data_IF_481696382118
#
_entry.id   IF_481696382118
#
_cell.length_a   1.000
_cell.length_b   1.000
_cell.length_c   1.000
_cell.angle_alpha   90.00
_cell.angle_beta   90.00
_cell.angle_gamma   90.00
#
_symmetry.space_group_name_H-M   'P 1'
#
loop_
_entity.id
_entity.type
_entity.pdbx_description
1 polymer ?
#
# COMPACT_ATOMS: atom_id res chain seq x y z
N UNK A 1 -7.28 -20.00 11.64
CA UNK A 1 -6.25 -20.51 11.06
C UNK A 1 -7.30 -22.10 10.94
N UNK A 2 -7.46 -22.83 11.33
CA UNK A 2 -8.78 -23.94 11.42
C UNK A 2 -8.96 -24.09 9.85
N UNK A 3 -9.80 -23.42 9.80
CA UNK A 3 -10.59 -23.22 8.47
C UNK A 3 -9.99 -22.26 7.20
N UNK A 4 -8.47 -21.59 7.08
CA UNK A 4 -8.30 -21.07 6.08
C UNK A 4 -7.02 -22.48 5.81
N UNK A 5 -6.25 -22.40 6.87
CA UNK A 5 -4.83 -23.17 6.78
C UNK A 5 -5.20 -24.59 6.75
N UNK A 6 -6.03 -25.19 7.64
CA UNK A 6 -6.39 -26.60 7.54
C UNK A 6 -7.45 -26.98 6.76
N UNK A 7 -8.09 -26.38 5.98
CA UNK A 7 -9.34 -26.73 5.07
C UNK A 7 -10.39 -27.32 5.92
N UNK A 8 -10.37 -26.84 7.20
CA UNK A 8 -11.69 -28.04 7.69
C UNK A 8 -12.64 -26.92 7.44
N UNK A 9 -14.13 -27.40 7.52
CA UNK A 9 -15.40 -27.12 7.55
C UNK A 9 -15.90 -26.76 9.24
N UNK A 10 -16.30 -25.43 8.64
CA UNK A 10 -17.76 -25.19 9.93
C UNK A 10 -17.82 -25.81 10.58
N UNK A 11 -18.70 -26.82 9.68
CA UNK A 11 -19.07 -28.00 10.64
C UNK A 11 -18.44 -28.79 11.63
N UNK A 12 -16.97 -29.43 11.15
CA UNK A 12 -15.99 -29.67 11.89
C UNK A 12 -15.42 -29.07 12.71
N UNK A 13 -15.35 -27.57 12.76
CA UNK A 13 -14.56 -26.74 13.47
C UNK A 13 -15.68 -26.87 14.49
N UNK A 14 -16.86 -26.64 14.79
CA UNK A 14 -17.92 -26.30 15.09
C UNK A 14 -18.25 -27.71 16.58
N UNK A 15 -17.65 -28.89 16.00
CA UNK A 15 -17.87 -30.21 16.77
C UNK A 15 -16.66 -30.33 17.41
N UNK A 16 -15.67 -29.71 16.87
CA UNK A 16 -14.22 -29.66 17.40
C UNK A 16 -14.36 -28.52 19.02
N UNK A 17 -14.49 -27.52 18.63
CA UNK A 17 -14.98 -26.55 19.76
C UNK A 17 -16.21 -26.66 20.75
N UNK A 18 -16.69 -27.46 20.08
CA UNK A 18 -17.78 -27.78 21.25
C UNK A 18 -18.91 -26.50 20.88
N UNK A 19 -18.99 -25.87 19.71
CA UNK A 19 -19.67 -24.74 19.86
C UNK A 19 -21.08 -24.60 18.32
N UNK A 20 -22.04 -24.16 18.18
CA UNK A 20 -22.90 -24.18 16.95
C UNK A 20 -21.98 -23.69 15.76
N UNK A 21 -22.00 -24.34 15.01
CA UNK A 21 -22.19 -23.81 12.94
C UNK A 21 -22.23 -22.37 13.14
N UNK A 22 -23.41 -21.45 13.30
CA UNK A 22 -23.88 -20.36 13.15
C UNK A 22 -22.56 -19.46 13.94
N UNK A 23 -22.55 -19.61 15.46
CA UNK A 23 -21.09 -19.35 16.12
C UNK A 23 -19.64 -19.49 15.21
N UNK A 24 -18.99 -20.03 14.48
CA UNK A 24 -18.15 -20.55 13.78
C UNK A 24 -18.31 -19.34 12.65
N UNK A 25 -19.36 -19.57 11.94
CA UNK A 25 -19.70 -18.15 10.67
C UNK A 25 -19.60 -16.80 11.22
N UNK A 26 -20.33 -16.62 12.03
CA UNK A 26 -20.22 -15.71 13.24
C UNK A 26 -18.56 -14.96 13.28
N UNK A 27 -18.00 -16.12 13.77
CA UNK A 27 -16.56 -15.61 14.37
C UNK A 27 -15.45 -15.49 13.06
N UNK A 28 -16.05 -16.02 12.05
CA UNK A 28 -15.03 -15.57 10.86
C UNK A 28 -15.49 -14.78 9.79
N UNK A 29 -16.74 -14.29 10.30
CA UNK A 29 -17.35 -12.97 9.37
C UNK A 29 -16.45 -11.69 10.22
N UNK A 30 -16.56 -11.91 11.43
CA UNK A 30 -16.33 -10.54 12.42
C UNK A 30 -14.34 -10.62 12.51
N UNK A 31 -13.84 -11.53 12.11
CA UNK A 31 -12.27 -11.78 11.39
C UNK A 31 -12.50 -11.29 10.44
N UNK A 32 -12.89 -11.39 9.44
CA UNK A 32 -12.61 -10.52 7.86
C UNK A 32 -12.70 -9.20 8.17
N UNK A 33 -13.97 -8.70 8.95
CA UNK A 33 -14.37 -7.36 9.48
C UNK A 33 -13.48 -7.34 10.07
N UNK A 34 -12.53 -7.24 10.97
CA UNK A 34 -11.79 -6.76 11.59
C UNK A 34 -10.17 -6.79 10.93
N UNK A 35 -10.45 -7.70 9.71
CA UNK A 35 -9.08 -7.69 9.38
C UNK A 35 -8.07 -8.36 9.74
N UNK A 36 -8.68 -9.55 10.21
CA UNK A 36 -7.67 -10.68 10.84
C UNK A 36 -7.26 -11.38 9.73
N UNK A 37 -8.26 -11.50 8.90
CA UNK A 37 -8.09 -12.39 7.83
C UNK A 37 -8.05 -11.59 6.26
N UNK A 38 -7.62 -11.84 5.65
CA UNK A 38 -7.45 -11.15 4.23
C UNK A 38 -7.48 -12.46 3.11
N UNK A 39 -8.30 -12.38 2.06
CA UNK A 39 -8.71 -13.08 1.35
C UNK A 39 -7.95 -12.39 -0.10
N UNK A 40 -7.12 -13.11 -0.56
CA UNK A 40 -6.62 -12.45 -1.96
C UNK A 40 -6.85 -13.79 -2.90
N UNK A 41 -7.26 -12.85 -3.74
CA UNK A 41 -8.01 -13.72 -4.79
C UNK A 41 -6.68 -13.69 -5.53
N UNK A 42 -5.69 -14.11 -6.59
CA UNK A 42 -4.88 -14.32 -7.46
C UNK A 42 -5.54 -14.62 -8.62
N UNK A 43 -5.95 -13.17 -9.59
CA UNK A 43 -6.44 -12.95 -10.71
C UNK A 43 -5.37 -12.99 -11.73
N UNK A 44 -4.26 -13.60 -11.71
CA UNK A 44 -3.34 -13.89 -12.68
C UNK A 44 -3.83 -13.83 -14.26
N UNK A 45 -4.87 -13.93 -14.53
CA UNK A 45 -5.60 -14.18 -15.72
C UNK A 45 -6.23 -13.31 -16.26
N UNK A 46 -6.48 -11.93 -15.79
CA UNK A 46 -7.27 -11.01 -16.47
C UNK A 46 -6.57 -9.61 -17.08
N UNK A 47 -5.02 -9.72 -16.67
CA UNK A 47 -4.37 -8.80 -16.84
C UNK A 47 -4.42 -8.18 -18.98
N UNK A 48 -5.56 -7.21 -19.22
CA UNK A 48 -5.90 -6.95 -20.19
C UNK A 48 -4.45 -6.11 -21.10
N UNK A 49 -3.67 -7.16 -21.54
CA UNK A 49 -2.51 -7.21 -22.65
C UNK A 49 -2.67 -6.24 -23.71
N UNK A 50 -3.90 -6.04 -24.23
CA UNK A 50 -4.39 -5.37 -25.39
C UNK A 50 -4.53 -4.01 -24.69
N UNK A 51 -4.89 -3.23 -23.92
CA UNK A 51 -5.54 -1.90 -23.68
C UNK A 51 -4.02 -1.91 -22.53
N UNK A 52 -3.11 -2.61 -22.17
CA UNK A 52 -1.93 -2.50 -21.64
C UNK A 52 -1.01 -1.54 -22.71
N UNK A 53 -0.69 -2.59 -23.89
CA UNK A 53 -0.04 -1.94 -25.20
C UNK A 53 -0.68 -0.98 -25.93
N UNK A 54 -2.12 -1.00 -25.92
CA UNK A 54 -2.20 0.40 -26.52
C UNK A 54 -2.19 1.50 -25.72
N UNK A 55 -2.41 1.51 -24.32
CA UNK A 55 -1.61 2.63 -23.42
C UNK A 55 -0.24 3.16 -23.91
N UNK A 56 0.65 2.24 -23.96
CA UNK A 56 2.05 2.62 -24.12
C UNK A 56 2.25 3.06 -25.46
N UNK A 57 1.78 2.42 -26.51
CA UNK A 57 1.77 3.19 -27.67
C UNK A 57 1.69 4.39 -28.28
N UNK A 58 0.04 4.88 -26.90
CA UNK A 58 -0.80 6.37 -27.06
C UNK A 58 -0.06 7.27 -26.28
N UNK A 59 0.57 6.37 -25.20
CA UNK A 59 1.88 8.04 -24.46
C UNK A 59 2.87 7.25 -24.13
N UNK A 60 3.88 8.52 -24.32
CA UNK A 60 4.94 8.53 -23.43
C UNK A 60 5.76 7.33 -22.32
N UNK A 61 4.84 6.85 -22.03
CA UNK A 61 5.18 5.72 -20.42
C UNK A 61 5.77 4.02 -21.05
N UNK A 62 6.46 3.92 -20.65
CA UNK A 62 7.63 2.70 -20.61
C UNK A 62 6.58 1.36 -19.83
N UNK A 63 5.95 1.49 -19.36
CA UNK A 63 4.58 0.50 -18.92
C UNK A 63 3.27 0.60 -18.49
N UNK A 64 1.93 0.33 -19.15
CA UNK A 64 1.05 0.18 -17.98
C UNK A 64 0.74 -1.19 -17.18
N UNK A 65 -0.19 -0.97 -16.25
CA UNK A 65 -0.64 -2.34 -15.91
C UNK A 65 -1.99 -1.94 -15.35
N UNK A 66 -2.81 -2.86 -16.02
CA UNK A 66 -4.32 -2.75 -15.98
C UNK A 66 -5.33 -3.43 -14.80
N UNK A 67 -5.76 -3.06 -14.02
CA UNK A 67 -6.44 -4.15 -13.07
C UNK A 67 -8.18 -3.95 -13.09
N UNK A 68 -8.53 -4.99 -13.63
CA UNK A 68 -9.96 -4.93 -14.00
C UNK A 68 -10.79 -4.72 -12.65
N UNK A 69 -12.09 -4.06 -13.17
CA UNK A 69 -12.78 -3.83 -11.45
C UNK A 69 -14.40 -4.69 -11.98
N UNK A 70 -13.50 -6.18 -11.02
CA UNK A 70 -14.93 -6.81 -11.47
C UNK A 70 -15.98 -7.52 -10.51
N UNK A 71 -15.83 -5.86 -9.57
CA UNK A 71 -17.06 -6.41 -8.02
C UNK A 71 -17.58 -4.99 -8.07
N UNK A 72 -17.42 -4.26 -8.92
CA UNK A 72 -17.76 -2.78 -9.14
C UNK A 72 -17.72 -2.34 -7.00
N UNK A 73 -16.65 -2.28 -6.75
CA UNK A 73 -16.15 -2.07 -5.22
C UNK A 73 -14.84 -1.53 -5.50
N UNK A 74 -15.03 -0.20 -5.13
CA UNK A 74 -14.11 0.76 -5.24
C UNK A 74 -12.54 0.29 -4.20
N UNK A 75 -13.06 -0.16 -2.92
CA UNK A 75 -12.31 -0.36 -2.04
C UNK A 75 -11.72 -2.32 -2.38
N UNK A 76 -12.00 -2.94 -2.92
CA UNK A 76 -11.89 -3.99 -3.68
C UNK A 76 -10.65 -3.77 -4.27
N UNK A 77 -10.97 -2.99 -5.35
CA UNK A 77 -10.40 -2.49 -6.33
C UNK A 77 -9.14 -1.52 -6.00
N UNK A 78 -9.13 -0.90 -4.94
CA UNK A 78 -7.81 0.10 -4.44
C UNK A 78 -7.07 -1.06 -3.95
N UNK A 79 -7.34 -2.27 -3.20
CA UNK A 79 -6.46 -3.67 -2.98
C UNK A 79 -6.30 -4.15 -3.96
N UNK A 80 -6.56 -4.37 -4.98
CA UNK A 80 -6.44 -5.26 -6.38
C UNK A 80 -4.81 -4.22 -7.15
N UNK A 81 -4.98 -3.14 -7.27
CA UNK A 81 -4.08 -2.06 -7.73
C UNK A 81 -2.91 -1.94 -6.86
N UNK A 82 -3.20 -2.04 -5.46
CA UNK A 82 -2.24 -1.71 -4.34
C UNK A 82 -1.46 -3.00 -4.97
N UNK A 83 -2.26 -3.97 -4.91
CA UNK A 83 -1.41 -5.67 -4.95
C UNK A 83 -0.76 -6.05 -6.48
N UNK A 84 -1.19 -5.38 -7.60
CA UNK A 84 -0.68 -5.19 -8.53
C UNK A 84 0.74 -4.28 -8.35
N UNK A 85 1.07 -2.96 -7.83
CA UNK A 85 2.09 -2.12 -7.84
C UNK A 85 2.54 -3.02 -6.90
N UNK A 86 2.78 -3.46 -5.77
CA UNK A 86 3.53 -4.53 -5.10
C UNK A 86 4.55 -5.60 -5.92
N UNK A 87 3.75 -6.30 -6.41
CA UNK A 87 4.41 -7.37 -7.52
C UNK A 87 5.36 -6.61 -8.40
N UNK A 88 5.23 -5.49 -8.68
CA UNK A 88 5.69 -4.70 -9.61
C UNK A 88 7.20 -3.73 -8.96
N UNK A 89 7.07 -3.78 -7.71
CA UNK A 89 8.13 -2.77 -7.30
C UNK A 89 9.43 -3.53 -7.14
N UNK A 90 9.48 -4.55 -6.94
CA UNK A 90 10.85 -5.14 -6.89
C UNK A 90 11.60 -4.60 -8.38
N UNK A 91 10.81 -4.18 -9.20
CA UNK A 91 11.81 -4.33 -10.39
C UNK A 91 12.09 -2.91 -10.92
N UNK A 92 11.52 -1.74 -9.84
CA UNK A 92 12.41 -0.60 -10.06
C UNK A 92 13.07 -0.28 -8.45
N UNK A 93 12.75 -0.74 -7.40
CA UNK A 93 13.89 -0.95 -6.67
C UNK A 93 14.93 -1.94 -6.22
N UNK A 94 15.60 -1.29 -6.75
CA UNK A 94 17.73 -1.98 -6.34
C UNK A 94 18.07 -1.88 -4.87
N UNK A 95 19.08 -2.39 -4.90
CA UNK A 95 20.48 -1.94 -3.95
C UNK A 95 20.56 -0.64 -3.96
N UNK A 96 20.69 0.76 -3.23
CA UNK A 96 21.00 2.39 -3.09
C UNK A 96 19.91 2.86 -4.07
N UNK A 97 18.93 2.27 -3.87
CA UNK A 97 17.76 3.28 -4.96
C UNK A 97 17.44 4.35 -3.76
N UNK A 98 17.08 5.29 -4.36
CA UNK A 98 16.06 6.55 -3.79
C UNK A 98 14.55 6.43 -4.48
N UNK A 99 13.89 6.20 -3.07
CA UNK A 99 12.34 6.54 -3.50
C UNK A 99 11.75 7.75 -2.68
N UNK A 100 11.08 8.63 -3.58
CA UNK A 100 10.33 9.83 -3.29
C UNK A 100 8.67 9.32 -2.49
N UNK A 101 8.36 9.12 -1.48
CA UNK A 101 6.92 9.32 -1.19
C UNK A 101 6.07 10.19 -0.84
N UNK A 102 5.04 10.71 -0.91
CA UNK A 102 4.06 11.31 -0.92
C UNK A 102 3.36 11.42 -0.02
N UNK A 103 1.97 11.67 0.10
CA UNK A 103 0.84 11.61 0.56
C UNK A 103 -0.47 11.22 0.09
N UNK A 104 -1.43 10.54 0.45
CA UNK A 104 -2.78 10.73 -0.14
C UNK A 104 -3.36 9.13 0.35
N UNK A 105 -4.57 8.92 0.00
CA UNK A 105 -4.89 7.68 0.59
C UNK A 105 -4.94 6.71 -0.22
N UNK A 106 -4.72 6.54 -1.60
CA UNK A 106 -3.85 5.34 -2.36
C UNK A 106 -2.68 5.11 -2.11
N UNK A 107 -1.43 5.70 -1.47
CA UNK A 107 -0.46 5.38 -0.77
C UNK A 107 -0.67 4.92 0.69
N UNK A 108 -1.44 5.52 1.55
CA UNK A 108 -1.78 5.15 2.37
C UNK A 108 -2.80 3.54 2.44
N UNK A 109 -3.45 3.24 1.41
CA UNK A 109 -3.39 1.85 1.55
C UNK A 109 -2.84 1.07 0.72
N UNK A 110 -1.88 1.13 -0.04
CA UNK A 110 -0.51 0.71 -0.05
C UNK A 110 0.35 0.45 0.75
N UNK A 111 0.57 1.63 1.94
CA UNK A 111 1.77 1.38 2.67
C UNK A 111 1.18 0.65 3.88
N UNK A 112 -0.26 -0.17 4.08
CA UNK A 112 -0.67 -0.65 5.05
C UNK A 112 -0.14 -2.38 4.07
N UNK A 113 -0.44 -2.55 3.00
CA UNK A 113 0.12 -3.84 2.46
C UNK A 113 1.16 -4.25 1.82
N UNK A 114 2.07 -3.32 2.15
CA UNK A 114 3.49 -3.69 1.57
C UNK A 114 4.44 -4.66 2.58
N UNK A 115 4.80 -5.70 1.57
CA UNK A 115 5.56 -6.99 2.26
C UNK A 115 7.29 -6.69 2.72
N UNK A 116 8.00 -7.37 3.15
CA UNK A 116 9.35 -7.33 3.41
C UNK A 116 9.58 -7.26 2.37
N UNK A 117 10.97 -6.82 1.85
CA UNK A 117 11.17 -6.82 0.21
C UNK A 117 12.61 -7.33 0.74
N UNK A 118 13.38 -6.22 1.36
CA UNK A 118 14.62 -6.27 1.93
C UNK A 118 15.94 -5.63 0.68
N UNK A 119 16.13 -4.50 0.72
CA UNK A 119 17.37 -4.11 -0.39
C UNK A 119 18.32 -3.66 0.64
N UNK A 120 19.87 -3.66 -0.11
CA UNK A 120 20.59 -2.65 0.75
C UNK A 120 21.06 -1.57 0.34
N UNK A 121 21.03 -0.63 1.36
CA UNK A 121 21.20 0.81 1.28
C UNK A 121 20.12 1.81 0.50
N UNK A 122 18.83 1.33 0.48
CA UNK A 122 17.45 2.38 0.26
C UNK A 122 17.60 3.50 0.87
N UNK A 123 17.24 4.25 0.52
CA UNK A 123 16.69 5.60 1.03
C UNK A 123 15.28 6.17 0.70
N UNK A 124 14.37 6.21 1.68
CA UNK A 124 12.96 6.64 1.38
C UNK A 124 13.12 8.09 1.99
N UNK A 125 12.43 9.32 1.05
CA UNK A 125 12.44 9.85 1.51
C UNK A 125 11.72 10.99 0.73
N UNK A 126 10.42 12.11 1.67
CA UNK A 126 9.53 12.02 1.75
C UNK A 126 9.12 13.93 0.57
N UNK A 127 8.27 13.51 0.00
CA UNK A 127 8.33 14.68 -1.31
C UNK A 127 8.04 15.95 -0.65
N UNK A 128 7.18 16.19 0.36
CA UNK A 128 6.67 17.12 0.48
C UNK A 128 6.44 17.32 2.27
N UNK A 129 6.78 18.68 2.66
CA UNK A 129 6.61 18.86 4.16
C UNK A 129 5.17 18.46 4.86
N UNK A 130 5.21 19.10 6.11
CA UNK A 130 3.88 18.68 6.77
C UNK A 130 2.72 19.38 6.84
N UNK A 131 1.72 19.17 6.49
CA UNK A 131 -0.09 19.89 6.52
C UNK A 131 -0.44 20.42 7.97
N UNK A 132 -0.61 21.90 7.73
CA UNK A 132 -0.46 22.18 9.64
C UNK A 132 -2.19 21.43 10.00
N UNK A 133 -3.30 21.22 8.99
CA UNK A 133 -4.56 20.92 9.39
C UNK A 133 -4.74 19.00 9.50
N UNK A 134 -5.62 19.06 10.63
CA UNK A 134 -5.41 17.41 10.94
C UNK A 134 -6.96 17.24 9.84
N UNK A 135 -7.21 17.31 8.44
CA UNK A 135 -8.75 17.56 8.21
C UNK A 135 -8.09 16.16 6.72
N UNK A 136 -6.28 15.83 6.78
CA UNK A 136 -6.23 14.45 6.25
C UNK A 136 -5.30 13.66 7.62
N UNK A 137 -6.13 12.58 7.06
CA UNK A 137 -5.59 11.65 7.94
C UNK A 137 -4.76 10.38 7.42
N UNK A 138 -3.90 11.49 6.41
CA UNK A 138 -2.66 10.44 5.50
C UNK A 138 -1.75 10.99 6.38
N UNK A 139 -0.95 10.60 7.14
CA UNK A 139 -0.32 9.93 8.19
C UNK A 139 0.92 9.96 7.13
N UNK A 140 1.51 11.02 6.51
CA UNK A 140 2.68 10.65 5.65
C UNK A 140 4.00 10.17 6.39
N UNK A 141 4.62 10.54 7.97
CA UNK A 141 5.40 9.48 8.30
C UNK A 141 4.80 8.25 8.59
N UNK A 142 3.44 7.57 8.44
CA UNK A 142 3.40 6.69 8.74
C UNK A 142 3.48 5.72 7.11
N UNK A 143 3.52 6.23 6.19
CA UNK A 143 3.71 6.21 4.44
C UNK A 143 4.97 5.77 4.61
N UNK A 144 5.50 7.06 4.98
CA UNK A 144 7.40 7.26 4.94
C UNK A 144 8.00 5.97 5.72
N UNK A 145 7.60 5.48 6.74
CA UNK A 145 7.79 4.35 7.96
C UNK A 145 8.15 2.80 7.07
N UNK A 146 6.52 3.02 6.58
CA UNK A 146 6.17 1.76 5.80
C UNK A 146 7.35 1.18 4.71
N UNK A 147 7.53 2.42 3.82
CA UNK A 147 8.37 2.08 2.82
C UNK A 147 9.51 1.65 2.92
N UNK A 148 10.30 2.80 4.24
CA UNK A 148 11.52 2.25 4.87
C UNK A 148 11.94 0.58 5.09
N UNK A 149 10.68 0.43 6.16
CA UNK A 149 10.49 -0.76 6.78
C UNK A 149 10.11 -2.29 5.60
N UNK A 150 9.72 -1.84 4.22
CA UNK A 150 9.69 -2.76 2.78
C UNK A 150 10.94 -3.14 2.72
N UNK A 151 11.57 -1.80 2.59
CA UNK A 151 13.37 -2.43 1.34
C UNK A 151 13.97 -2.42 3.16
N UNK A 152 13.84 -2.23 4.58
CA UNK A 152 15.25 -2.19 5.12
C UNK A 152 15.75 -0.79 5.39
N UNK A 153 15.45 0.33 4.24
CA UNK A 153 16.25 1.43 4.06
C UNK A 153 15.73 2.64 5.59
N UNK A 154 16.76 3.56 5.15
CA UNK A 154 16.62 4.44 6.06
C UNK A 154 15.88 5.51 5.46
N UNK A 155 14.65 6.37 6.44
CA UNK A 155 13.84 7.20 6.18
C UNK A 155 14.07 8.45 6.94
N UNK A 156 13.86 9.40 5.51
CA UNK A 156 14.18 10.91 5.41
C UNK A 156 13.14 11.76 5.58
N UNK A 157 12.78 12.77 6.01
CA UNK A 157 11.92 13.02 6.44
C UNK A 157 11.97 14.95 6.33
N UNK A 158 10.96 15.69 5.54
CA UNK A 158 11.42 17.18 5.46
C UNK A 158 10.80 17.65 6.56
N UNK A 159 11.39 18.04 7.70
CA UNK A 159 11.13 19.29 8.78
C UNK A 159 10.70 20.88 8.51
N UNK A 160 9.51 20.36 7.66
CA UNK A 160 9.01 22.00 7.35
C UNK A 160 7.69 21.53 6.57
N UNK A 161 6.98 22.91 6.67
CA UNK A 161 5.52 22.90 5.79
C UNK A 161 5.52 22.47 4.59
N UNK A 162 4.58 21.58 4.16
CA UNK A 162 3.98 21.69 2.62
C UNK A 162 3.99 22.42 1.89
N UNK A 163 3.38 23.86 2.41
CA UNK A 163 3.13 25.23 2.19
C UNK A 163 3.62 26.25 2.98
N UNK A 164 3.82 27.17 2.16
CA UNK A 164 4.04 28.83 2.82
C UNK A 164 3.68 29.57 1.86
N UNK A 165 3.05 31.10 2.84
CA UNK A 165 1.89 31.86 2.26
C UNK A 165 3.06 33.17 1.34
N UNK A 166 4.39 33.17 2.03
CA UNK A 166 5.24 33.70 1.59
C UNK A 166 7.10 33.62 0.82
N UNK A 167 6.80 33.80 -0.64
CA UNK A 167 8.51 33.53 -0.85
C UNK A 167 9.55 33.15 0.17
N UNK A 168 9.81 34.75 0.61
CA UNK A 168 10.77 34.79 1.40
C UNK A 168 11.43 33.48 2.43
N UNK A 169 10.21 32.93 3.08
CA UNK A 169 10.21 31.86 3.59
C UNK A 169 10.41 30.38 3.22
N UNK A 170 10.38 30.23 1.92
CA UNK A 170 10.96 29.55 1.38
C UNK A 170 12.43 29.46 1.54
N UNK A 171 13.06 30.32 0.74
CA UNK A 171 14.29 30.45 0.50
C UNK A 171 15.38 30.80 1.86
N UNK A 172 14.41 31.15 2.88
CA UNK A 172 14.98 30.80 4.34
C UNK A 172 15.32 29.11 4.71
N UNK A 173 13.92 28.55 4.33
CA UNK A 173 14.30 27.49 4.81
C UNK A 173 15.26 26.64 3.87
N UNK A 174 15.54 26.65 2.51
CA UNK A 174 16.59 25.87 1.57
C UNK A 174 17.89 26.42 1.70
N UNK A 175 18.16 27.45 2.81
CA UNK A 175 19.23 27.58 3.63
C UNK A 175 19.91 27.01 4.89
N UNK A 176 18.56 26.63 5.64
CA UNK A 176 19.14 26.11 6.93
C UNK A 176 19.29 25.06 6.79
N UNK A 177 20.43 24.34 7.48
CA UNK A 177 21.40 23.42 7.76
C UNK A 177 20.52 21.92 8.09
N UNK A 178 19.57 21.94 8.54
CA UNK A 178 18.40 20.95 9.05
C UNK A 178 17.72 21.00 8.37
N UNK A 179 17.44 21.10 6.98
CA UNK A 179 16.67 21.04 5.91
C UNK A 179 17.07 20.81 4.66
#
# INVERSE_FOLDING_TARGET
KMHYELNRTQLEIAKKEGISKATVSRILKSAMDKGIIEVRIKDSILNDTALEKDLIDAYPIKRAVIVPDLVENEQILLQDVCAALIDDLPRYVKNDSVIGVFYGHTLTALARQLPKIKRKGVSVIQLAGGFSRAVYESNSLSILRSFADCFGGTAYQIPAPAMVEKPFIVEALKQDSQI
#
